data_IF_959365487057
#
_entry.id   IF_959365487057
#
_cell.length_a   1.000
_cell.length_b   1.000
_cell.length_c   1.000
_cell.angle_alpha   90.00
_cell.angle_beta   90.00
_cell.angle_gamma   90.00
#
_symmetry.space_group_name_H-M   'P 1'
#
loop_
_entity.id
_entity.type
_entity.pdbx_description
1 polymer ?
#
# COMPACT_ATOMS: atom_id res chain seq x y z
N UNK A 1 -39.48 -9.83 45.19
CA UNK A 1 -38.00 -9.32 45.24
C UNK A 1 -37.59 -10.73 44.40
N UNK A 2 -36.62 -10.49 43.63
CA UNK A 2 -35.92 -9.40 42.96
C UNK A 2 -35.49 -9.34 41.42
N UNK A 3 -35.40 -8.36 40.45
CA UNK A 3 -35.33 -8.48 39.03
C UNK A 3 -33.82 -8.87 38.83
N UNK A 4 -33.68 -9.61 37.76
CA UNK A 4 -32.21 -9.94 37.53
C UNK A 4 -32.63 -8.69 36.25
N UNK A 5 -31.35 -7.86 36.17
CA UNK A 5 -31.16 -6.73 35.59
C UNK A 5 -30.06 -7.79 34.35
N UNK A 6 -30.02 -7.82 33.20
CA UNK A 6 -29.21 -7.95 32.25
C UNK A 6 -28.57 -6.92 31.67
N UNK A 7 -27.17 -6.49 32.24
CA UNK A 7 -26.37 -5.22 31.79
C UNK A 7 -25.79 -5.87 30.51
N UNK A 8 -25.89 -5.18 29.66
CA UNK A 8 -25.88 -4.49 27.85
C UNK A 8 -24.32 -3.90 28.05
N UNK A 9 -23.36 -4.61 27.82
CA UNK A 9 -22.03 -3.49 27.25
C UNK A 9 -22.14 -3.38 26.29
N UNK A 10 -21.89 -2.37 25.99
CA UNK A 10 -21.64 -1.55 24.39
C UNK A 10 -20.42 -2.20 23.33
N UNK A 11 -20.38 -2.49 22.89
CA UNK A 11 -19.27 -2.59 21.86
C UNK A 11 -18.18 -2.12 21.74
N UNK A 12 -17.18 -2.13 22.42
CA UNK A 12 -15.60 -0.74 22.25
C UNK A 12 -15.62 -1.31 20.28
N UNK A 13 -15.50 -0.33 19.51
CA UNK A 13 -15.06 -0.29 18.10
C UNK A 13 -13.73 -0.22 18.13
N UNK A 14 -13.07 -1.72 18.56
CA UNK A 14 -11.27 -1.80 18.01
C UNK A 14 -11.44 -1.03 16.68
N UNK A 15 -10.91 0.32 16.26
CA UNK A 15 -10.47 0.48 15.00
C UNK A 15 -8.92 -0.03 14.52
N UNK A 16 -9.30 -1.19 14.80
CA UNK A 16 -7.91 -2.23 14.19
C UNK A 16 -7.18 -1.59 12.67
N UNK A 17 -5.66 -0.50 13.34
CA UNK A 17 -5.19 0.01 12.19
C UNK A 17 -4.09 -1.35 12.19
N UNK A 18 -3.88 -2.09 11.16
CA UNK A 18 -3.50 -2.58 10.42
C UNK A 18 -2.27 -2.17 10.02
N UNK A 19 -0.45 -2.25 10.79
CA UNK A 19 0.08 -1.68 10.56
C UNK A 19 0.95 -3.18 9.51
N UNK A 20 0.98 -3.07 8.72
CA UNK A 20 1.75 -4.47 8.05
C UNK A 20 3.15 -3.78 8.30
N UNK A 21 4.34 -4.99 9.45
CA UNK A 21 5.31 -4.35 9.10
C UNK A 21 6.19 -5.05 8.02
N UNK A 22 6.73 -3.95 7.21
CA UNK A 22 7.35 -3.97 5.52
C UNK A 22 8.65 -4.04 6.11
N UNK A 23 9.68 -5.39 5.63
CA UNK A 23 11.38 -5.48 5.96
C UNK A 23 12.10 -4.21 5.03
N UNK A 24 11.46 -3.06 4.54
CA UNK A 24 12.28 -1.81 4.34
C UNK A 24 11.84 -0.66 5.32
N UNK A 25 12.40 -0.28 6.36
CA UNK A 25 12.36 0.81 7.27
C UNK A 25 11.20 2.04 6.65
N UNK A 26 10.27 1.59 5.53
CA UNK A 26 9.78 2.55 4.96
C UNK A 26 8.46 3.09 5.82
N UNK A 27 7.64 3.57 7.13
CA UNK A 27 6.34 3.43 6.83
C UNK A 27 5.54 3.55 5.94
N UNK A 28 4.79 2.88 6.03
CA UNK A 28 3.55 3.70 4.73
C UNK A 28 1.84 3.30 5.44
N UNK A 29 1.45 4.51 5.56
CA UNK A 29 -0.14 4.45 5.84
C UNK A 29 -1.23 4.50 5.02
N UNK A 30 -2.64 3.77 5.49
CA UNK A 30 -3.40 3.99 4.56
C UNK A 30 -4.50 3.69 5.58
N UNK A 31 -6.09 4.20 4.69
CA UNK A 31 -7.31 4.22 5.32
C UNK A 31 -7.68 2.55 4.75
N UNK A 32 -8.97 2.23 5.46
CA UNK A 32 -10.24 1.10 4.78
C UNK A 32 -10.59 2.04 3.81
N UNK A 33 -11.47 3.68 4.10
CA UNK A 33 -11.76 4.52 3.19
C UNK A 33 -11.24 4.58 2.03
N UNK A 34 -9.78 4.22 1.73
CA UNK A 34 -9.44 4.59 0.65
C UNK A 34 -9.30 3.55 -0.39
N UNK A 35 -9.87 2.20 0.49
CA UNK A 35 -10.51 0.91 -0.56
C UNK A 35 -11.81 0.82 -1.10
N UNK A 36 -12.78 1.99 -0.81
CA UNK A 36 -14.18 1.81 -0.51
C UNK A 36 -14.43 2.46 -2.21
N UNK A 37 -13.36 3.03 -3.30
CA UNK A 37 -14.13 3.24 -4.63
C UNK A 37 -12.76 2.71 -5.49
N UNK A 38 -13.32 3.00 -6.41
CA UNK A 38 -12.11 2.68 -7.55
C UNK A 38 -10.96 3.57 -7.64
N UNK A 39 -12.01 5.10 -7.58
CA UNK A 39 -11.33 6.28 -7.78
C UNK A 39 -10.21 6.31 -6.33
N UNK A 40 -10.63 5.97 -5.28
CA UNK A 40 -9.65 6.12 -4.48
C UNK A 40 -8.58 4.94 -3.85
N UNK A 41 -9.13 3.58 -4.88
CA UNK A 41 -7.76 2.68 -5.21
C UNK A 41 -6.77 3.23 -5.84
N UNK A 42 -7.26 3.69 -6.75
CA UNK A 42 -6.12 4.39 -7.94
C UNK A 42 -5.71 5.29 -7.16
N UNK A 43 -5.87 6.99 -6.37
CA UNK A 43 -5.20 7.41 -5.87
C UNK A 43 -4.54 6.88 -4.37
N UNK A 44 -4.25 5.80 -4.24
CA UNK A 44 -4.24 4.87 -3.09
C UNK A 44 -2.76 4.55 -3.86
N UNK A 45 -3.13 4.03 -4.88
CA UNK A 45 -2.05 3.21 -5.64
C UNK A 45 -0.96 4.01 -6.37
N UNK A 46 -1.11 5.35 -6.20
CA UNK A 46 -0.08 6.62 -6.71
C UNK A 46 0.88 7.35 -5.92
N UNK A 47 -0.19 7.47 -4.48
CA UNK A 47 0.83 7.29 -3.33
C UNK A 47 1.87 6.23 -3.03
N UNK A 48 1.14 5.13 -3.14
CA UNK A 48 2.22 3.50 -3.08
C UNK A 48 3.28 3.99 -3.74
N UNK A 49 3.37 4.49 -4.74
CA UNK A 49 4.52 4.54 -6.37
C UNK A 49 5.09 5.43 -5.74
N UNK A 50 4.34 6.67 -5.14
CA UNK A 50 5.19 8.05 -4.86
C UNK A 50 5.55 7.87 -3.59
N UNK A 51 5.76 6.71 -2.43
CA UNK A 51 6.24 6.59 -1.71
C UNK A 51 7.73 6.01 -1.83
N UNK A 52 7.57 4.60 -2.89
CA UNK A 52 8.51 3.57 -2.98
C UNK A 52 9.70 4.36 -3.70
N UNK A 53 9.17 5.34 -4.41
CA UNK A 53 10.16 5.97 -5.94
C UNK A 53 10.85 6.91 -4.47
N UNK A 54 10.40 7.76 -3.82
CA UNK A 54 11.13 8.81 -2.48
C UNK A 54 11.94 7.67 -1.36
N UNK A 55 11.38 6.60 -1.05
CA UNK A 55 12.16 5.96 -0.60
C UNK A 55 13.40 5.16 -1.51
N UNK A 56 13.32 5.18 -2.54
CA UNK A 56 14.74 4.42 -2.89
C UNK A 56 15.06 5.67 -3.64
N UNK A 57 15.03 7.14 -3.73
CA UNK A 57 15.52 8.01 -4.03
C UNK A 57 16.31 8.87 -2.67
N UNK A 58 16.87 8.18 -1.94
CA UNK A 58 17.58 8.25 -0.54
C UNK A 58 19.26 8.11 -1.03
N UNK A 59 19.46 7.41 -2.14
CA UNK A 59 20.95 7.35 -2.75
C UNK A 59 21.25 8.26 -3.87
N UNK A 60 21.32 9.08 -3.82
CA UNK A 60 21.29 10.34 -5.24
C UNK A 60 23.14 9.78 -5.55
N UNK A 61 23.58 8.68 -5.90
CA UNK A 61 24.32 8.13 -6.32
C UNK A 61 24.20 8.56 -7.94
N UNK A 62 24.64 9.56 -8.67
CA UNK A 62 24.28 10.04 -9.85
C UNK A 62 25.26 9.46 -11.38
N UNK A 63 24.96 7.70 -11.36
CA UNK A 63 25.04 6.97 -12.25
C UNK A 63 24.16 5.90 -13.15
N UNK A 64 24.72 5.78 -14.06
CA UNK A 64 23.14 5.01 -15.50
C UNK A 64 22.74 3.67 -14.71
N UNK A 65 23.42 3.17 -13.83
CA UNK A 65 23.48 2.23 -12.74
C UNK A 65 22.60 2.61 -11.88
N UNK A 66 22.78 3.75 -11.09
CA UNK A 66 21.72 3.90 -10.11
C UNK A 66 20.25 4.36 -10.28
N UNK A 67 20.14 4.62 -12.13
CA UNK A 67 18.61 4.65 -12.55
C UNK A 67 18.12 3.58 -12.96
N UNK A 68 18.73 2.38 -13.19
CA UNK A 68 17.98 1.08 -13.09
C UNK A 68 18.05 0.00 -11.62
N UNK A 69 18.71 0.61 -10.85
CA UNK A 69 18.70 0.34 -9.31
C UNK A 69 17.51 1.14 -8.74
N UNK A 70 17.16 2.65 -8.75
CA UNK A 70 15.98 3.33 -8.53
C UNK A 70 14.95 2.61 -8.98
N UNK A 71 14.69 2.23 -10.47
CA UNK A 71 13.29 1.54 -10.83
C UNK A 71 13.75 0.59 -9.89
N UNK A 72 14.09 -0.64 -10.26
CA UNK A 72 14.17 -1.89 -9.51
C UNK A 72 13.57 -1.63 -8.25
N UNK A 73 14.42 -0.39 -7.36
CA UNK A 73 14.21 -0.70 -5.74
C UNK A 73 11.90 -0.33 -5.93
N UNK A 74 12.31 0.80 -6.45
CA UNK A 74 10.99 1.66 -6.78
C UNK A 74 9.61 0.51 -6.95
N UNK A 75 9.97 -0.11 -8.08
CA UNK A 75 8.95 -1.70 -8.44
C UNK A 75 9.23 -2.45 -7.22
N UNK A 76 10.06 -3.27 -6.39
CA UNK A 76 9.69 -4.22 -5.34
C UNK A 76 9.33 -3.53 -4.51
N UNK A 77 9.23 -2.61 -3.79
CA UNK A 77 8.42 -1.63 -3.16
C UNK A 77 7.28 -1.64 -3.19
N UNK A 78 7.02 -1.02 -4.56
CA UNK A 78 5.69 -1.00 -4.54
C UNK A 78 4.56 -2.12 -5.02
N UNK A 79 5.22 -3.69 -5.29
CA UNK A 79 4.96 -4.60 -5.47
C UNK A 79 4.55 -4.93 -3.74
N UNK A 80 5.68 -5.32 -2.79
CA UNK A 80 5.61 -5.57 -1.29
C UNK A 80 4.41 -4.81 -0.61
N UNK A 81 4.06 -3.50 -0.89
CA UNK A 81 3.12 -2.44 -0.14
C UNK A 81 1.79 -3.26 -1.01
N UNK A 82 1.50 -3.20 -1.85
CA UNK A 82 0.44 -3.76 -3.14
C UNK A 82 -0.05 -5.40 -2.04
N UNK A 83 1.11 -6.04 -2.14
CA UNK A 83 0.67 -7.14 -1.31
C UNK A 83 0.76 -7.09 0.06
N UNK A 84 1.21 -6.66 0.99
CA UNK A 84 1.15 -6.69 2.11
C UNK A 84 -0.47 -5.95 2.49
N UNK A 85 -1.17 -5.29 1.49
CA UNK A 85 -2.29 -4.77 2.27
C UNK A 85 -3.54 -5.56 1.88
N UNK A 86 -3.13 -6.61 0.87
CA UNK A 86 -4.14 -7.80 0.20
C UNK A 86 -5.48 -7.01 -0.13
N UNK A 87 -5.36 -6.48 -1.13
CA UNK A 87 -6.55 -5.80 -1.85
C UNK A 87 -6.78 -6.19 -3.15
N UNK A 88 -7.81 -7.37 -3.77
CA UNK A 88 -7.67 -7.90 -4.80
C UNK A 88 -7.95 -6.42 -5.75
N UNK A 89 -8.71 -5.88 -5.51
CA UNK A 89 -9.09 -4.91 -6.40
C UNK A 89 -7.36 -3.53 -7.06
N UNK A 90 -6.92 -3.68 -5.95
CA UNK A 90 -5.33 -2.49 -5.81
C UNK A 90 -4.69 -3.58 -6.12
N UNK A 91 -4.16 -4.82 -6.21
CA UNK A 91 -3.38 -5.99 -7.04
C UNK A 91 -3.86 -6.11 -8.31
N UNK A 92 -5.28 -6.31 -8.92
CA UNK A 92 -5.69 -5.99 -9.96
C UNK A 92 -5.07 -4.26 -10.80
N UNK A 93 -5.52 -4.01 -10.43
CA UNK A 93 -4.73 -2.58 -10.80
C UNK A 93 -3.35 -2.59 -11.19
N UNK A 94 -2.62 -3.21 -10.14
CA UNK A 94 -1.08 -3.25 -9.87
C UNK A 94 -0.70 -3.62 -11.20
N UNK A 95 -1.59 -5.05 -11.35
CA UNK A 95 -0.61 -5.67 -12.57
C UNK A 95 -1.32 -4.94 -13.71
N UNK A 96 -1.97 -4.10 -14.25
CA UNK A 96 -2.74 -4.11 -15.20
C UNK A 96 -1.91 -2.89 -15.59
N UNK A 97 -1.02 -1.72 -14.68
CA UNK A 97 -0.15 -0.81 -14.60
C UNK A 97 1.09 -1.43 -15.39
N UNK A 98 1.74 -2.96 -14.19
CA UNK A 98 2.45 -3.67 -15.21
C UNK A 98 2.43 -3.97 -16.72
N UNK A 99 1.17 -4.70 -17.10
CA UNK A 99 0.94 -4.89 -18.12
C UNK A 99 1.05 -4.12 -19.26
N UNK A 100 0.83 -2.45 -19.33
CA UNK A 100 0.69 -1.15 -19.87
C UNK A 100 2.57 -0.90 -20.35
N UNK A 101 3.24 -0.84 -18.69
CA UNK A 101 4.30 -0.71 -18.92
C UNK A 101 5.16 -1.47 -19.82
N UNK A 102 5.07 -3.06 -19.82
CA UNK A 102 5.33 -3.96 -20.83
C UNK A 102 5.16 -4.06 -22.37
N UNK A 103 3.83 -3.54 -22.50
CA UNK A 103 3.36 -3.48 -24.14
C UNK A 103 4.31 -2.07 -24.48
N UNK A 104 4.38 -0.64 -23.81
CA UNK A 104 5.43 0.41 -24.08
C UNK A 104 6.35 0.44 -24.11
N UNK A 105 7.38 -0.85 -23.98
CA UNK A 105 9.23 -0.79 -23.95
C UNK A 105 8.84 -1.66 -25.35
N UNK A 106 8.52 -2.16 -26.32
CA UNK A 106 8.05 -3.14 -27.28
C UNK A 106 8.44 -2.16 -28.59
#
# INVERSE_FOLDING_TARGET
MKSLAIAFLPAALLAINTSAAFASDVEFTYSRADLASSSRIAALYERIEEKADKACNVYQNSGLFAVDYKKACAAVLTEELVDGIDNERLTALHEAQNADRLATNR
#
